data_IF_518311247665
#
_entry.id   IF_518311247665
#
_cell.length_a   1.000
_cell.length_b   1.000
_cell.length_c   1.000
_cell.angle_alpha   90.00
_cell.angle_beta   90.00
_cell.angle_gamma   90.00
#
_symmetry.space_group_name_H-M   'P 1'
#
loop_
_entity.id
_entity.type
_entity.pdbx_description
1 polymer ?
#
# COMPACT_ATOMS: atom_id res chain seq x y z
N UNK A 1 -8.30 0.61 22.58
CA UNK A 1 -9.02 -0.60 21.85
C UNK A 1 -8.01 -1.44 21.50
N UNK A 2 -8.56 -2.89 21.63
CA UNK A 2 -7.78 -4.15 21.22
C UNK A 2 -7.56 -3.78 19.93
N UNK A 3 -6.07 -4.65 19.94
CA UNK A 3 -5.73 -4.41 18.10
C UNK A 3 -6.98 -5.41 17.34
N UNK A 4 -7.02 -4.79 16.24
CA UNK A 4 -8.15 -6.03 15.38
C UNK A 4 -7.50 -6.74 15.06
N UNK A 5 -8.45 -8.04 15.26
CA UNK A 5 -7.95 -9.43 15.24
C UNK A 5 -8.16 -9.03 13.66
N UNK A 6 -7.17 -9.89 13.07
CA UNK A 6 -6.12 -10.11 11.72
C UNK A 6 -7.66 -10.43 11.08
N UNK A 7 -8.85 -10.01 10.99
CA UNK A 7 -10.14 -10.43 9.28
C UNK A 7 -8.87 -9.52 8.39
N UNK A 8 -9.11 -10.53 7.74
CA UNK A 8 -8.35 -10.89 6.23
C UNK A 8 -8.74 -9.43 5.78
N UNK A 9 -7.57 -8.27 5.83
CA UNK A 9 -7.64 -7.53 4.50
C UNK A 9 -8.02 -8.34 3.45
N UNK A 10 -8.70 -7.77 2.51
CA UNK A 10 -9.22 -8.71 0.91
C UNK A 10 -7.87 -8.88 0.26
N UNK A 11 -7.38 -9.52 -0.44
CA UNK A 11 -6.20 -9.49 -0.78
C UNK A 11 -5.86 -8.62 -2.43
N UNK A 12 -5.15 -8.06 -2.51
CA UNK A 12 -4.85 -7.08 -3.67
C UNK A 12 -5.11 -7.79 -4.71
N UNK A 13 -4.99 -7.56 -6.23
CA UNK A 13 -5.16 -8.41 -7.35
C UNK A 13 -4.62 -7.82 -8.82
N UNK A 14 -4.18 -6.12 -7.81
CA UNK A 14 -3.67 -5.41 -9.14
C UNK A 14 -3.03 -4.29 -8.35
N UNK A 15 -2.59 -3.27 -8.68
CA UNK A 15 -1.87 -2.47 -8.61
C UNK A 15 -3.35 -1.23 -7.66
N UNK A 16 -3.17 -1.25 -6.03
CA UNK A 16 -4.39 -0.73 -5.72
C UNK A 16 -4.06 -0.64 -4.16
N UNK A 17 -2.91 -0.83 -3.74
CA UNK A 17 -2.50 -0.80 -2.24
C UNK A 17 -3.32 0.38 -1.30
N UNK A 18 -3.12 2.21 -2.30
CA UNK A 18 -4.00 2.71 -1.49
C UNK A 18 -5.33 2.53 -0.78
N UNK A 19 -5.92 1.53 -2.14
CA UNK A 19 -7.86 1.92 -1.31
C UNK A 19 -7.75 0.64 -0.27
N UNK A 20 -7.41 -0.46 -0.74
CA UNK A 20 -7.11 -0.74 0.69
C UNK A 20 -6.02 -0.93 1.90
N UNK A 21 -5.26 0.06 2.30
CA UNK A 21 -4.84 0.83 3.39
C UNK A 21 -6.25 1.83 3.79
N UNK A 22 -6.66 2.16 2.76
CA UNK A 22 -8.15 2.70 3.25
C UNK A 22 -9.16 2.13 3.96
N UNK A 23 -9.55 0.77 3.64
CA UNK A 23 -10.25 0.07 3.96
C UNK A 23 -9.85 -0.70 5.64
N UNK A 24 -8.36 -0.85 5.44
CA UNK A 24 -7.67 -1.27 6.54
C UNK A 24 -8.11 -0.50 7.74
N UNK A 25 -7.96 0.85 6.98
CA UNK A 25 -8.23 2.35 8.57
C UNK A 25 -9.50 2.22 8.96
N UNK A 26 -10.59 2.29 7.62
CA UNK A 26 -11.91 2.21 8.64
C UNK A 26 -12.67 1.12 9.20
N UNK A 27 -11.65 -0.66 9.09
CA UNK A 27 -11.88 -1.05 10.05
C UNK A 27 -11.84 -1.06 11.32
N UNK A 28 -9.95 -0.56 11.43
CA UNK A 28 -9.85 -0.11 12.45
C UNK A 28 -10.10 0.87 13.49
N UNK A 29 -11.24 2.13 12.30
CA UNK A 29 -12.29 3.25 13.05
C UNK A 29 -13.44 1.88 13.78
N UNK A 30 -13.67 0.80 13.39
CA UNK A 30 -14.79 0.09 13.86
C UNK A 30 -15.44 -0.13 12.88
N UNK A 31 -15.89 0.14 12.00
CA UNK A 31 -16.85 0.07 10.56
C UNK A 31 -16.82 -1.16 10.84
N UNK A 32 -18.78 -1.33 10.92
CA UNK A 32 -18.68 -2.96 10.53
C UNK A 32 -19.13 -3.47 8.95
N UNK A 33 -19.14 -4.85 9.01
CA UNK A 33 -19.04 -4.93 7.49
C UNK A 33 -19.77 -4.47 6.66
N UNK A 34 -21.31 -4.30 6.87
CA UNK A 34 -21.85 -3.41 5.96
C UNK A 34 -21.38 -2.19 5.08
N UNK A 35 -21.18 -2.00 6.30
CA UNK A 35 -20.61 -0.09 5.67
C UNK A 35 -19.29 -0.29 5.21
N UNK A 36 -18.40 -1.62 5.40
CA UNK A 36 -16.95 -2.04 4.52
C UNK A 36 -17.46 -1.99 3.25
N UNK A 37 -18.58 -2.88 3.19
CA UNK A 37 -18.68 -2.97 1.87
C UNK A 37 -19.32 -1.96 1.10
N UNK A 38 -20.71 -1.16 1.36
CA UNK A 38 -20.67 0.19 1.02
C UNK A 38 -19.70 1.38 0.70
N UNK A 39 -18.25 1.42 1.51
CA UNK A 39 -17.33 1.98 1.52
C UNK A 39 -16.49 1.26 0.09
N UNK A 40 -16.37 0.03 0.25
CA UNK A 40 -15.46 -0.52 -0.64
C UNK A 40 -16.19 -0.27 -2.41
N UNK A 41 -17.34 -0.13 -2.15
CA UNK A 41 -18.20 0.12 -3.15
C UNK A 41 -17.55 1.53 -4.14
N UNK A 42 -17.82 2.67 -3.34
CA UNK A 42 -17.76 3.94 -3.37
C UNK A 42 -16.44 4.18 -3.53
N UNK A 43 -15.68 3.52 -2.70
CA UNK A 43 -14.08 3.77 -3.09
C UNK A 43 -13.79 3.62 -4.81
N UNK A 44 -13.92 2.00 -4.99
CA UNK A 44 -14.21 1.43 -6.30
C UNK A 44 -14.60 2.26 -7.30
N UNK A 45 -15.50 2.88 -6.83
CA UNK A 45 -16.48 3.89 -8.07
C UNK A 45 -15.29 5.01 -8.37
N UNK A 46 -15.26 6.15 -7.25
CA UNK A 46 -14.69 6.97 -7.35
C UNK A 46 -13.06 7.35 -7.84
N UNK A 47 -12.26 5.58 -7.63
CA UNK A 47 -11.30 5.19 -8.03
C UNK A 47 -11.24 5.43 -9.49
N UNK A 48 -12.09 4.60 -10.37
CA UNK A 48 -12.61 4.74 -11.26
C UNK A 48 -12.98 5.93 -11.96
N UNK A 49 -13.81 6.42 -11.42
CA UNK A 49 -13.62 7.87 -12.15
C UNK A 49 -12.69 8.83 -12.23
N UNK A 50 -11.66 9.07 -11.13
CA UNK A 50 -10.72 10.07 -10.62
C UNK A 50 -9.38 10.11 -11.66
N UNK A 51 -8.93 10.87 -12.95
CA UNK A 51 -8.30 11.08 -13.90
C UNK A 51 -6.43 10.54 -12.86
N UNK A 52 -6.77 11.02 -11.95
CA UNK A 52 -5.55 11.02 -11.19
C UNK A 52 -5.24 9.54 -11.00
N UNK A 53 -6.44 8.15 -11.03
CA UNK A 53 -5.90 6.98 -10.61
C UNK A 53 -5.19 7.13 -11.96
N UNK A 54 -3.77 6.03 -12.15
CA UNK A 54 -3.46 5.09 -13.15
C UNK A 54 -2.91 3.76 -12.76
N UNK A 55 -3.52 2.52 -13.72
CA UNK A 55 -3.41 0.96 -13.32
C UNK A 55 -3.82 1.05 -11.40
N UNK A 56 -4.51 2.05 -11.49
CA UNK A 56 -5.40 1.82 -9.72
C UNK A 56 -3.71 2.52 -8.50
N UNK A 57 -3.13 2.36 -9.01
CA UNK A 57 -1.96 3.53 -8.02
C UNK A 57 -2.58 4.29 -7.73
N UNK A 58 -1.96 4.72 -6.38
CA UNK A 58 -2.33 6.28 -5.74
C UNK A 58 -1.05 6.90 -5.28
N UNK A 59 -0.18 7.38 -6.23
CA UNK A 59 0.76 7.80 -6.20
C UNK A 59 1.23 9.85 -5.24
N UNK A 60 0.21 10.47 -5.06
CA UNK A 60 -0.45 11.19 -3.93
C UNK A 60 -1.24 11.66 -3.16
N UNK A 61 -0.75 12.15 -2.42
CA UNK A 61 -1.54 12.63 -0.37
C UNK A 61 -2.69 13.21 -0.96
N UNK A 62 -3.26 13.79 -1.83
CA UNK A 62 -4.28 14.34 -2.30
C UNK A 62 -5.32 13.49 -2.83
N UNK A 63 -4.77 12.60 -3.52
CA UNK A 63 -6.11 11.74 -3.95
C UNK A 63 -6.49 10.90 -3.09
N UNK A 64 -5.23 10.35 -2.06
CA UNK A 64 -6.04 9.36 -0.98
C UNK A 64 -6.64 10.61 -0.14
N UNK A 65 -6.74 11.44 -0.09
CA UNK A 65 -7.90 12.74 0.96
C UNK A 65 -8.97 12.64 0.12
N UNK A 66 -8.79 13.22 -1.53
CA UNK A 66 -10.31 13.42 -2.13
C UNK A 66 -10.83 11.94 -1.85
N UNK A 67 -10.30 10.80 -1.93
CA UNK A 67 -10.82 9.21 -2.23
C UNK A 67 -11.80 9.18 -1.07
N UNK A 68 -11.15 9.24 0.27
CA UNK A 68 -11.39 9.27 1.33
C UNK A 68 -12.27 10.23 2.01
N UNK A 69 -12.11 11.68 1.42
CA UNK A 69 -14.04 12.39 2.03
C UNK A 69 -14.64 12.34 0.95
N UNK A 70 -14.53 11.74 -0.24
CA UNK A 70 -15.82 11.50 -1.17
C UNK A 70 -16.61 10.48 -0.88
N UNK A 71 -15.95 9.45 0.08
CA UNK A 71 -16.51 8.30 0.56
C UNK A 71 -17.99 8.35 1.49
N UNK A 72 -17.71 9.87 2.28
CA UNK A 72 -18.40 10.13 2.87
C UNK A 72 -19.33 10.55 2.53
N UNK A 73 -20.04 11.29 1.15
CA UNK A 73 -21.22 11.27 0.12
C UNK A 73 -22.50 10.66 0.32
N UNK A 74 -22.69 9.28 0.62
CA UNK A 74 -23.14 8.25 0.24
C UNK A 74 -24.19 7.31 0.89
N UNK A 75 -24.11 7.95 1.70
CA UNK A 75 -24.70 7.13 3.63
C UNK A 75 -23.19 6.10 4.06
N UNK A 76 -22.10 6.38 3.81
CA UNK A 76 -21.12 6.20 3.84
C UNK A 76 -20.43 6.21 5.73
N UNK A 77 -20.05 5.86 6.59
CA UNK A 77 -19.21 6.46 7.72
C UNK A 77 -18.78 7.63 7.20
N UNK A 78 -18.75 8.99 8.15
CA UNK A 78 -18.19 10.10 7.64
C UNK A 78 -16.94 10.36 8.29
N UNK A 79 -16.10 10.47 7.29
CA UNK A 79 -14.62 10.36 7.79
C UNK A 79 -13.99 11.58 7.32
N UNK A 80 -13.04 12.04 8.73
CA UNK A 80 -12.09 13.08 8.26
C UNK A 80 -10.54 12.63 7.78
N UNK A 81 -10.11 13.30 7.18
CA UNK A 81 -8.60 12.72 6.43
C UNK A 81 -7.94 14.21 6.33
N UNK A 82 -6.98 13.90 6.78
CA UNK A 82 -5.46 15.13 6.85
C UNK A 82 -4.44 14.17 6.79
N UNK A 83 -3.55 15.09 6.13
CA UNK A 83 -2.06 14.90 6.28
C UNK A 83 -1.43 15.13 7.20
N UNK A 84 -0.67 14.66 7.78
CA UNK A 84 0.49 14.92 8.82
C UNK A 84 2.04 14.68 8.55
N UNK A 85 2.80 16.15 8.49
CA UNK A 85 4.09 15.99 8.21
C UNK A 85 4.47 15.34 9.46
N UNK A 86 5.53 14.31 8.86
CA UNK A 86 6.71 14.03 9.88
C UNK A 86 8.48 14.07 9.26
N UNK A 87 9.67 14.85 10.16
CA UNK A 87 10.65 14.44 9.44
C UNK A 87 11.91 13.76 10.44
N UNK A 88 11.65 12.77 11.59
CA UNK A 88 11.99 12.17 12.05
C UNK A 88 11.55 11.20 12.64
N UNK A 89 12.35 9.96 13.19
CA UNK A 89 11.41 8.65 14.01
C UNK A 89 10.81 9.06 15.15
N UNK A 90 11.64 9.75 16.00
CA UNK A 90 11.14 10.67 17.10
C UNK A 90 9.35 10.97 16.74
N UNK A 91 9.46 11.81 15.91
CA UNK A 91 8.23 12.53 15.34
C UNK A 91 7.55 11.29 14.86
N UNK A 92 7.71 10.05 14.05
CA UNK A 92 6.78 9.62 13.44
C UNK A 92 6.59 8.45 14.76
N UNK A 93 7.51 8.27 15.99
CA UNK A 93 6.99 7.51 16.71
C UNK A 93 5.94 8.05 18.03
N UNK A 94 6.20 9.45 18.39
CA UNK A 94 4.92 10.08 19.13
C UNK A 94 3.52 9.86 17.96
N UNK A 95 3.20 10.15 16.56
CA UNK A 95 2.06 9.93 15.92
C UNK A 95 1.86 9.00 15.89
N UNK A 96 2.46 8.10 16.10
CA UNK A 96 2.27 6.27 15.88
C UNK A 96 1.39 6.25 17.69
N UNK A 97 2.00 6.70 18.73
CA UNK A 97 1.71 6.35 19.84
C UNK A 97 0.05 7.63 19.92
N UNK A 98 -0.08 8.85 19.72
CA UNK A 98 -1.02 9.77 19.48
C UNK A 98 -2.73 8.71 19.00
N UNK A 99 -2.52 8.32 17.84
CA UNK A 99 -3.24 7.56 16.79
C UNK A 99 -3.60 6.35 17.81
N UNK A 100 -2.86 5.99 18.02
CA UNK A 100 -3.06 4.66 18.59
C UNK A 100 -3.87 4.92 20.03
N UNK A 101 -3.83 6.09 20.66
CA UNK A 101 -4.32 6.51 22.16
C UNK A 101 -5.99 7.28 21.74
N UNK A 102 -5.52 8.03 20.58
CA UNK A 102 -7.28 8.61 20.20
C UNK A 102 -8.06 7.64 19.48
N UNK A 103 -7.48 6.38 19.01
CA UNK A 103 -7.78 5.29 18.65
C UNK A 103 -8.28 5.83 16.98
N UNK A 104 -7.90 6.60 16.25
CA UNK A 104 -7.43 6.91 14.98
C UNK A 104 -6.66 5.98 14.21
N UNK A 105 -6.78 5.74 12.73
CA UNK A 105 -6.09 5.46 12.04
C UNK A 105 -5.11 6.56 11.12
N UNK A 106 -3.56 5.07 11.25
CA UNK A 106 -2.85 6.09 10.47
C UNK A 106 -2.45 5.27 8.91
N UNK A 107 -2.27 5.81 8.36
CA UNK A 107 -2.00 5.25 6.73
C UNK A 107 -0.21 6.08 6.56
N UNK A 108 0.26 5.09 6.03
CA UNK A 108 1.97 5.37 5.91
C UNK A 108 2.38 5.25 4.37
N UNK A 109 2.46 6.03 3.56
CA UNK A 109 3.47 5.61 2.48
C UNK A 109 5.09 4.95 2.80
N UNK A 110 5.23 4.13 2.25
CA UNK A 110 6.86 3.98 2.21
C UNK A 110 7.08 3.07 0.98
N UNK A 111 8.59 3.08 0.62
CA UNK A 111 9.09 2.49 -0.65
C UNK A 111 9.55 1.03 0.12
N UNK A 112 9.02 0.03 -0.58
CA UNK A 112 9.24 -1.18 -0.13
C UNK A 112 10.46 -1.72 -0.48
N UNK A 113 11.08 -2.09 0.34
CA UNK A 113 12.14 -3.23 0.08
C UNK A 113 12.27 -4.41 -0.78
N UNK A 114 13.02 -4.29 -1.62
CA UNK A 114 13.09 -5.62 -2.72
C UNK A 114 13.30 -7.01 -2.35
N UNK A 115 13.98 -7.07 -0.79
CA UNK A 115 14.18 -8.32 -0.47
C UNK A 115 12.88 -8.55 0.30
N UNK A 116 12.06 -8.14 0.57
CA UNK A 116 10.80 -8.10 1.34
C UNK A 116 9.91 -9.00 0.44
N UNK A 117 9.71 -8.19 -1.18
CA UNK A 117 9.63 -9.58 -2.01
C UNK A 117 10.02 -10.86 -2.16
N UNK A 118 11.51 -10.91 -2.27
CA UNK A 118 11.68 -12.19 -2.93
C UNK A 118 12.26 -12.83 -1.60
N UNK A 119 11.74 -12.43 0.17
CA UNK A 119 11.59 -13.16 1.03
C UNK A 119 10.10 -14.13 1.32
N UNK A 120 9.04 -13.35 0.87
CA UNK A 120 7.22 -13.47 0.85
C UNK A 120 7.47 -14.60 -0.11
N UNK A 121 7.65 -14.30 -1.58
CA UNK A 121 7.82 -15.39 -2.93
C UNK A 121 8.02 -16.90 -2.25
N UNK A 122 9.24 -16.54 -1.63
CA UNK A 122 10.15 -18.11 -1.00
C UNK A 122 9.45 -18.46 -0.02
N UNK A 123 8.55 -17.66 0.91
CA UNK A 123 7.74 -18.26 2.05
C UNK A 123 6.62 -19.21 0.90
N UNK A 124 5.93 -18.45 -0.14
CA UNK A 124 4.73 -18.99 -0.42
C UNK A 124 5.39 -20.20 -1.63
N UNK A 125 6.48 -20.24 -1.87
CA UNK A 125 7.00 -21.52 -2.46
C UNK A 125 7.32 -22.54 -1.37
N UNK A 126 7.66 -21.90 -0.22
CA UNK A 126 8.28 -23.27 0.75
C UNK A 126 7.05 -24.09 1.11
N UNK A 127 5.64 -23.17 1.47
CA UNK A 127 4.26 -23.79 1.69
C UNK A 127 3.96 -24.83 0.70
N UNK A 128 3.85 -24.59 -1.18
CA UNK A 128 4.33 -25.57 -2.07
C UNK A 128 4.73 -26.34 -1.82
N UNK A 129 6.18 -26.74 -1.42
CA UNK A 129 7.00 -27.54 -1.40
C UNK A 129 8.66 -27.23 -2.43
N UNK A 130 8.16 -25.78 -2.66
CA UNK A 130 9.31 -25.48 -3.94
C UNK A 130 10.20 -24.45 -3.24
N UNK A 131 10.28 -24.40 -2.42
CA UNK A 131 12.08 -23.66 -1.56
C UNK A 131 11.73 -24.38 -0.26
N UNK A 132 13.24 -24.22 -0.01
CA UNK A 132 13.71 -24.84 1.19
C UNK A 132 13.79 -23.71 2.19
N UNK A 133 13.65 -24.40 3.88
CA UNK A 133 13.80 -23.57 4.72
C UNK A 133 15.37 -22.65 4.56
N UNK A 134 16.17 -23.34 4.34
CA UNK A 134 17.57 -22.11 4.21
C UNK A 134 17.35 -21.55 2.96
N UNK A 135 16.72 -21.37 2.29
CA UNK A 135 16.41 -20.56 1.28
C UNK A 135 15.51 -19.26 1.52
N UNK A 136 15.02 -19.28 2.30
CA UNK A 136 13.87 -18.65 3.20
C UNK A 136 14.68 -17.62 4.15
N UNK A 137 15.29 -18.58 5.04
CA UNK A 137 16.43 -18.12 6.08
C UNK A 137 17.17 -16.90 5.39
N UNK A 138 17.95 -17.52 4.26
CA UNK A 138 18.88 -16.29 3.87
C UNK A 138 18.15 -15.12 3.02
N UNK A 139 16.85 -15.35 2.60
CA UNK A 139 16.23 -14.24 2.26
C UNK A 139 16.16 -13.37 3.07
N UNK A 140 15.74 -14.16 4.23
CA UNK A 140 15.04 -13.30 5.55
C UNK A 140 16.63 -12.57 6.25
N UNK A 141 17.32 -13.41 6.25
CA UNK A 141 19.05 -12.43 6.74
C UNK A 141 19.15 -11.05 5.61
N UNK A 142 18.72 -11.37 4.09
CA UNK A 142 18.72 -10.42 3.12
C UNK A 142 17.95 -9.33 3.24
N UNK A 143 16.57 -9.45 4.17
CA UNK A 143 15.77 -8.42 4.47
C UNK A 143 16.07 -7.92 5.28
N UNK A 144 16.98 -7.91 6.28
CA UNK A 144 17.33 -7.54 7.29
C UNK A 144 18.94 -6.60 7.49
N UNK A 145 19.78 -6.89 5.89
CA UNK A 145 20.97 -6.25 5.54
C UNK A 145 20.72 -5.15 5.06
N UNK A 146 19.62 -4.99 4.43
CA UNK A 146 19.34 -3.50 3.06
C UNK A 146 20.52 -2.58 2.96
N UNK A 147 21.70 -2.56 2.12
CA UNK A 147 22.52 -1.42 1.84
C UNK A 147 22.01 -0.60 0.66
N UNK A 148 20.95 -1.22 -0.40
CA UNK A 148 20.88 -0.56 -1.58
C UNK A 148 19.24 -0.38 -1.10
N UNK A 149 18.91 0.72 -0.55
CA UNK A 149 17.37 0.83 -0.94
C UNK A 149 17.24 1.55 -2.19
N UNK A 150 16.62 0.98 -2.98
CA UNK A 150 15.97 1.99 -4.15
C UNK A 150 14.59 1.90 -4.07
N UNK A 151 14.26 3.58 -4.19
CA UNK A 151 12.50 3.62 -4.37
C UNK A 151 11.47 2.90 -5.95
N UNK A 152 12.05 2.01 -5.76
CA UNK A 152 11.20 1.10 -6.97
C UNK A 152 9.83 1.09 -6.47
N UNK A 153 9.23 0.78 -5.87
CA UNK A 153 7.94 0.56 -4.99
C UNK A 153 7.14 0.84 -3.92
N UNK A 154 6.48 1.80 -4.90
CA UNK A 154 6.26 3.29 -3.23
C UNK A 154 4.87 2.44 -3.09
N UNK A 155 4.46 2.06 -1.67
CA UNK A 155 3.75 1.63 -1.18
C UNK A 155 2.95 2.23 -0.45
N UNK A 156 1.20 1.61 -0.20
CA UNK A 156 0.67 2.00 0.92
C UNK A 156 0.24 0.77 1.89
N UNK A 157 0.13 1.58 2.99
CA UNK A 157 -0.26 0.54 4.54
C UNK A 157 -0.37 1.27 5.63
N UNK A 158 -1.75 0.53 6.40
CA UNK A 158 -2.08 0.99 8.02
C UNK A 158 -1.01 0.38 8.94
N UNK A 159 -0.58 1.90 9.58
CA UNK A 159 0.13 1.09 10.58
C UNK A 159 -0.64 0.36 11.48
N UNK A 160 -0.47 -0.67 12.15
CA UNK A 160 -1.81 -1.39 13.15
C UNK A 160 -1.70 -1.40 14.18
N UNK A 161 0.01 -1.88 15.16
CA UNK A 161 0.12 -1.54 16.09
C UNK A 161 1.57 -1.57 16.22
N UNK A 162 2.08 -0.95 17.23
CA UNK A 162 3.43 -1.49 17.75
C UNK A 162 3.60 -2.60 18.78
N UNK A 163 4.38 -3.74 18.48
CA UNK A 163 4.53 -4.75 19.13
C UNK A 163 5.58 -4.60 20.71
N UNK A 164 4.90 -4.32 21.67
CA UNK A 164 5.79 -3.54 22.67
C UNK A 164 6.59 -4.66 22.80
N UNK A 165 6.81 -5.97 22.57
CA UNK A 165 7.65 -6.86 22.89
C UNK A 165 8.54 -7.04 22.10
N UNK A 166 8.87 -6.58 21.11
CA UNK A 166 10.12 -6.01 19.70
C UNK A 166 10.29 -5.00 19.56
N UNK A 167 9.56 -3.94 20.09
CA UNK A 167 9.38 -2.24 19.54
C UNK A 167 9.09 -2.19 18.20
N UNK A 168 8.54 -3.05 17.55
CA UNK A 168 8.28 -3.23 16.18
C UNK A 168 7.44 -2.13 15.71
N UNK A 169 7.44 -1.60 15.03
CA UNK A 169 5.69 -1.19 14.16
C UNK A 169 5.44 -2.38 13.11
N UNK A 170 4.35 -2.37 13.25
CA UNK A 170 3.67 -3.56 12.63
C UNK A 170 2.80 -2.70 11.47
N UNK A 171 2.51 -3.10 10.44
CA UNK A 171 1.91 -2.41 9.18
C UNK A 171 1.12 -3.61 8.73
N UNK A 172 -0.64 -3.43 8.96
CA UNK A 172 -1.13 -3.91 8.10
C UNK A 172 -1.14 -3.91 6.19
N UNK A 173 -0.44 -4.53 5.65
CA UNK A 173 0.00 -4.57 4.20
C UNK A 173 -0.91 -5.27 3.57
N UNK A 174 -1.52 -4.93 2.58
CA UNK A 174 -2.23 -5.93 1.66
C UNK A 174 -1.22 -6.62 0.44
N UNK A 175 -0.88 -7.44 -0.18
CA UNK A 175 -0.13 -7.65 -1.37
C UNK A 175 -0.81 -8.40 -2.07
N UNK A 176 -0.27 -8.27 -3.07
CA UNK A 176 -1.16 -8.72 -4.43
C UNK A 176 -1.26 -10.74 -3.99
N UNK A 177 -2.59 -11.24 -4.56
CA UNK A 177 -3.09 -12.94 -4.25
C UNK A 177 -2.18 -13.28 -5.80
N UNK A 178 -1.01 -13.63 -5.94
CA UNK A 178 -0.55 -14.65 -7.05
C UNK A 178 -0.78 -15.43 -6.73
N UNK A 179 -1.37 -16.62 -6.10
CA UNK A 179 -1.24 -17.80 -5.90
C UNK A 179 -2.79 -18.37 -5.12
N UNK A 180 -3.90 -17.31 -5.09
CA UNK A 180 -5.49 -17.99 -4.56
C UNK A 180 -5.06 -18.29 -2.91
N UNK A 181 -4.02 -17.92 -2.55
CA UNK A 181 -3.74 -17.82 -1.30
C UNK A 181 -4.27 -17.17 0.23
N UNK A 182 -4.54 -15.90 0.14
CA UNK A 182 -5.76 -15.12 0.50
C UNK A 182 -4.49 -14.62 1.50
N UNK A 183 -3.21 -14.17 1.84
CA UNK A 183 -2.07 -13.56 2.70
C UNK A 183 -2.78 -12.28 2.59
N UNK A 184 -2.99 -11.62 3.83
CA UNK A 184 -2.82 -10.18 4.15
C UNK A 184 -1.76 -10.18 5.29
N UNK A 185 -0.48 -9.39 5.04
CA UNK A 185 0.56 -9.81 5.57
C UNK A 185 1.20 -8.81 6.47
N UNK A 186 1.48 -9.27 7.93
CA UNK A 186 2.05 -7.83 8.38
C UNK A 186 3.25 -7.75 8.07
N UNK A 187 4.17 -6.31 7.64
CA UNK A 187 5.15 -6.26 7.61
C UNK A 187 5.89 -5.25 8.95
N UNK A 188 6.51 -6.00 9.58
CA UNK A 188 7.47 -5.22 10.60
C UNK A 188 8.34 -4.40 10.49
N UNK A 189 8.25 -3.26 10.89
CA UNK A 189 9.76 -1.78 10.66
C UNK A 189 10.15 -1.72 11.95
N UNK A 190 11.72 -1.10 12.50
CA UNK A 190 11.09 -0.51 13.75
C UNK A 190 11.14 1.03 12.93
N UNK A 191 10.61 1.80 13.98
CA UNK A 191 10.67 3.16 13.78
C UNK A 191 11.48 3.72 12.93
N UNK A 192 12.52 3.54 13.17
CA UNK A 192 13.75 4.28 12.12
C UNK A 192 13.65 3.70 10.80
N UNK A 193 13.79 2.40 10.37
CA UNK A 193 13.66 1.75 9.31
C UNK A 193 12.27 2.32 8.75
N UNK A 194 11.16 2.30 9.45
CA UNK A 194 9.84 2.86 8.56
C UNK A 194 10.08 4.35 8.27
N UNK A 195 10.45 4.86 9.30
CA UNK A 195 11.21 6.67 8.67
C UNK A 195 11.87 6.85 7.57
N UNK A 196 12.99 5.97 7.74
CA UNK A 196 13.95 6.23 6.02
C UNK A 196 13.04 5.41 5.25
N UNK A 197 12.36 4.36 5.26
CA UNK A 197 11.26 4.14 3.81
C UNK A 197 9.99 5.11 3.50
N UNK A 198 9.87 5.78 4.48
CA UNK A 198 9.04 6.70 4.10
C UNK A 198 10.06 8.17 3.38
N UNK A 199 10.99 8.66 3.70
CA UNK A 199 11.38 9.57 3.66
C UNK A 199 12.50 9.00 2.75
N UNK A 200 12.32 8.27 1.73
CA UNK A 200 13.54 7.82 0.76
C UNK A 200 12.06 8.23 -0.64
N UNK A 201 11.07 7.96 -0.26
CA UNK A 201 10.29 8.43 -0.93
C UNK A 201 9.78 9.86 -1.84
N UNK A 202 11.07 10.56 -1.66
CA UNK A 202 11.44 12.03 -2.28
C UNK A 202 12.08 11.57 -3.64
N UNK A 203 11.42 12.00 -4.53
CA UNK A 203 11.37 11.59 -5.95
C UNK A 203 10.86 11.09 -6.73
N UNK A 204 10.95 10.73 -7.73
CA UNK A 204 10.52 10.01 -8.55
C UNK A 204 9.76 8.45 -8.68
N UNK A 205 8.48 8.12 -9.32
CA UNK A 205 8.31 6.62 -9.00
C UNK A 205 8.48 6.28 -11.08
N UNK A 206 8.83 5.32 -11.09
CA UNK A 206 9.48 4.98 -12.37
C UNK A 206 8.09 3.55 -12.75
N UNK A 207 7.56 3.97 -14.05
CA UNK A 207 6.35 2.91 -14.45
C UNK A 207 6.93 2.18 -15.45
N UNK A 208 8.26 2.17 -14.99
CA UNK A 208 8.55 0.73 -16.45
C UNK A 208 8.68 -0.54 -15.87
N UNK A 209 8.68 -0.85 -14.80
CA UNK A 209 7.88 -2.04 -14.11
C UNK A 209 6.25 -2.52 -14.15
N UNK A 210 5.54 -1.48 -14.24
CA UNK A 210 4.53 -1.14 -14.36
C UNK A 210 3.82 -1.24 -16.26
N UNK A 211 4.86 -0.32 -16.91
CA UNK A 211 4.32 -0.06 -18.62
C UNK A 211 5.33 -1.08 -19.06
N UNK A 212 4.95 -1.29 -20.51
CA UNK A 212 5.50 -1.80 -21.34
C UNK A 212 6.23 -0.53 -22.40
N UNK A 213 7.42 -0.90 -23.24
CA UNK A 213 7.92 0.41 -24.16
C UNK A 213 6.89 1.03 -25.08
N UNK A 214 5.45 0.21 -25.16
CA UNK A 214 4.30 0.98 -25.73
C UNK A 214 3.44 1.40 -25.06
N UNK A 215 3.43 1.57 -23.73
CA UNK A 215 2.84 1.50 -22.53
C UNK A 215 1.78 0.70 -22.30
N UNK A 216 1.77 -0.51 -22.37
CA UNK A 216 1.20 -1.51 -22.05
C UNK A 216 1.22 -1.97 -20.69
N UNK A 217 0.28 -1.79 -20.15
CA UNK A 217 0.06 -2.40 -18.21
C UNK A 217 0.80 -3.53 -18.54
N UNK A 218 1.68 -4.35 -17.73
CA UNK A 218 1.79 -5.29 -17.04
C UNK A 218 0.28 -6.05 -16.50
N UNK A 219 -0.18 -6.84 -16.68
CA UNK A 219 -1.28 -7.78 -16.24
C UNK A 219 -0.45 -8.69 -15.23
N UNK A 220 -1.68 -9.33 -14.75
CA UNK A 220 -0.89 -10.60 -13.12
C UNK A 220 -0.54 -11.33 -14.45
N UNK A 221 -1.21 -12.10 -15.64
CA UNK A 221 -0.78 -13.14 -16.52
C UNK A 221 0.41 -12.97 -17.32
N UNK A 222 0.98 -11.69 -17.13
CA UNK A 222 1.98 -11.61 -17.97
C UNK A 222 3.17 -11.50 -16.91
N UNK A 223 3.28 -11.21 -15.98
CA UNK A 223 4.26 -11.30 -14.47
C UNK A 223 3.97 -13.16 -14.15
N UNK A 224 3.12 -13.83 -14.71
CA UNK A 224 3.13 -14.98 -13.94
C UNK A 224 3.75 -16.14 -15.76
N UNK A 225 4.30 -15.02 -16.42
CA UNK A 225 4.84 -16.11 -18.31
C UNK A 225 3.75 -16.83 -19.20
N UNK A 226 2.65 -16.52 -18.63
CA UNK A 226 1.37 -17.00 -19.37
C UNK A 226 1.09 -16.27 -20.70
N UNK A 227 0.68 -16.99 -22.00
CA UNK A 227 0.43 -16.60 -22.92
C UNK A 227 -0.58 -15.63 -23.14
N UNK A 228 -0.62 -14.09 -23.01
CA UNK A 228 -1.79 -13.18 -22.96
C UNK A 228 -2.39 -13.46 -24.20
N UNK A 229 -3.60 -13.28 -23.53
CA UNK A 229 -4.77 -13.23 -24.99
C UNK A 229 -5.07 -11.58 -24.49
N UNK A 230 -4.69 -10.57 -25.43
CA UNK A 230 -4.86 -9.12 -24.72
C UNK A 230 -6.47 -9.00 -25.12
N UNK A 231 -7.47 -9.15 -24.12
CA UNK A 231 -8.90 -8.42 -23.70
C UNK A 231 -8.71 -6.96 -22.68
N UNK A 232 -8.05 -5.91 -23.35
CA UNK A 232 -8.60 -4.56 -22.93
C UNK A 232 -7.50 -3.77 -22.25
N UNK A 233 -7.00 -2.52 -23.03
CA UNK A 233 -6.36 -1.66 -22.84
C UNK A 233 -6.72 -0.63 -21.33
N UNK A 234 -6.11 -1.44 -20.35
CA UNK A 234 -6.41 -0.56 -19.09
C UNK A 234 -5.85 0.88 -19.07
N UNK A 235 -6.32 1.45 -20.48
CA UNK A 235 -5.92 3.05 -20.46
C UNK A 235 -6.91 4.01 -20.04
N UNK A 236 -7.45 3.76 -18.40
CA UNK A 236 -8.15 4.57 -18.39
C UNK A 236 -8.49 6.05 -18.57
N UNK A 237 -7.26 6.42 -18.50
CA UNK A 237 -6.33 8.21 -19.11
C UNK A 237 -5.53 7.94 -20.46
N UNK A 238 -5.82 7.91 -20.95
CA UNK A 238 -4.88 7.87 -22.59
C UNK A 238 -4.06 9.11 -22.10
N UNK A 239 -4.94 10.27 -22.07
CA UNK A 239 -3.75 11.34 -22.48
C UNK A 239 -2.60 11.18 -21.13
N UNK A 240 -3.01 10.75 -19.97
CA UNK A 240 -2.05 10.58 -18.85
C UNK A 240 -0.75 9.52 -19.50
N UNK A 241 -1.50 8.50 -19.61
CA UNK A 241 -0.52 7.26 -20.28
C UNK A 241 0.76 8.04 -21.17
N UNK A 242 -0.11 9.14 -22.49
CA UNK A 242 0.95 9.65 -23.44
C UNK A 242 1.96 11.17 -22.36
N UNK A 243 1.58 11.50 -21.23
CA UNK A 243 2.30 12.36 -20.80
C UNK A 243 3.20 11.33 -19.77
N UNK A 244 3.24 10.20 -18.99
CA UNK A 244 4.13 9.20 -18.40
C UNK A 244 5.33 8.93 -19.30
N UNK A 245 4.47 8.63 -20.57
CA UNK A 245 5.51 8.01 -21.81
C UNK A 245 6.71 9.29 -22.13
N UNK A 246 5.79 10.09 -22.38
CA UNK A 246 6.67 11.50 -22.53
C UNK A 246 7.67 11.97 -21.79
N UNK A 247 7.54 11.78 -20.53
CA UNK A 247 8.32 12.11 -19.15
C UNK A 247 9.28 10.83 -19.01
N UNK A 248 9.43 10.02 -19.62
CA UNK A 248 10.41 8.47 -20.20
C UNK A 248 10.18 7.71 -18.87
N UNK A 249 8.77 7.76 -18.55
CA UNK A 249 7.94 7.07 -17.62
C UNK A 249 8.47 7.47 -15.68
N UNK A 250 8.89 8.47 -15.76
CA UNK A 250 8.80 9.12 -14.34
C UNK A 250 7.59 9.97 -13.92
N UNK A 251 7.28 9.75 -12.41
CA UNK A 251 6.09 10.44 -12.14
C UNK A 251 6.50 11.00 -10.33
N UNK A 252 6.74 12.08 -10.38
CA UNK A 252 6.52 12.67 -8.88
C UNK A 252 6.28 12.27 -8.24
N UNK A 253 6.60 12.15 -7.27
CA UNK A 253 5.90 11.08 -5.99
C UNK A 253 5.93 12.56 -5.21
N UNK A 254 4.69 12.54 -4.30
CA UNK A 254 4.30 13.66 -3.23
C UNK A 254 3.92 13.02 -1.77
N UNK A 255 5.25 12.01 -1.52
CA UNK A 255 4.52 11.09 -0.56
C UNK A 255 5.55 11.26 0.82
N UNK A 256 6.84 11.51 0.75
CA UNK A 256 8.43 11.71 1.69
C UNK A 256 8.00 12.69 2.79
N UNK A 257 7.81 12.04 3.87
CA UNK A 257 7.67 12.91 5.42
C UNK A 257 6.11 12.81 5.45
N UNK A 258 5.30 12.58 5.03
CA UNK A 258 3.66 12.16 5.57
C UNK A 258 3.00 11.08 5.76
N UNK A 259 2.12 11.10 6.42
CA UNK A 259 1.07 10.40 6.99
C UNK A 259 -0.46 10.78 6.63
N UNK A 260 -1.23 9.81 6.04
CA UNK A 260 -2.67 10.22 6.59
C UNK A 260 -3.30 9.84 7.74
N UNK A 261 -3.87 10.69 8.54
CA UNK A 261 -4.51 10.70 9.67
C UNK A 261 -6.45 10.22 9.50
N UNK A 262 -6.72 9.36 9.58
CA UNK A 262 -8.36 9.09 9.79
C UNK A 262 -8.97 8.78 10.82
N UNK A 263 -10.05 9.92 10.67
CA UNK A 263 -10.77 9.68 12.13
C UNK A 263 -12.89 10.03 11.91
N UNK A 264 -13.41 8.87 12.45
CA UNK A 264 -14.67 9.41 12.43
C UNK A 264 -15.25 10.09 12.82
N UNK A 265 -16.05 10.82 11.84
CA UNK A 265 -16.74 12.41 12.07
C UNK A 265 -17.82 12.09 13.12
N UNK A 266 -18.17 12.46 14.37
CA UNK A 266 -18.99 12.14 15.52
C UNK A 266 -20.06 13.33 15.01
#
# INVERSE_FOLDING_TARGET
MPPLPLQRIPVQTGANCGLFAILAGVRRLGCSPGEEAALFAALNRLEKADPRTFIGEVLSIELLLDLIRGVSGDGAPRLAARAIPFATPMALSALIRDASQSGAALLIPFARPQSYDAYYRLLGRQASGQATEEEVAAAWQAKEREADFRAVDAHWALINRVDETSGRVVLADSFEDVWGVGHGYEADFSVEKLSAANLALDGCFDWSNFLDERGRAWGMQDMQGLAYAPSTPRNKNPERLEEILRNGREELLDLAGRLILIEMMR
#
